data_IF_801442122664
#
_entry.id   IF_801442122664
#
_cell.length_a   1.000
_cell.length_b   1.000
_cell.length_c   1.000
_cell.angle_alpha   90.00
_cell.angle_beta   90.00
_cell.angle_gamma   90.00
#
_symmetry.space_group_name_H-M   'P 1'
#
loop_
_entity.id
_entity.type
_entity.pdbx_description
1 polymer ?
#
# COMPACT_ATOMS: atom_id res chain seq x y z
N UNK A 1 2.77 6.64 3.71
CA UNK A 1 2.82 5.86 3.21
C UNK A 1 3.38 5.26 1.93
N UNK A 2 3.65 4.39 1.30
CA UNK A 2 4.95 3.50 0.77
C UNK A 2 3.95 3.03 -0.99
N UNK A 3 4.39 3.60 -1.88
CA UNK A 3 3.35 3.20 -3.11
C UNK A 3 4.78 2.39 -4.13
N UNK A 4 4.20 1.37 -4.41
CA UNK A 4 5.39 0.37 -5.21
C UNK A 4 4.64 -0.06 -6.44
N UNK A 5 5.49 -0.21 -7.43
CA UNK A 5 5.01 -0.81 -8.84
C UNK A 5 5.24 -2.01 -8.98
N UNK A 6 4.09 -3.32 -9.08
CA UNK A 6 4.50 -4.61 -9.22
C UNK A 6 5.20 -4.53 -10.56
N UNK A 7 5.98 -4.78 -11.24
CA UNK A 7 6.49 -4.78 -12.62
C UNK A 7 6.21 -6.13 -13.34
N UNK A 8 5.62 -7.26 -12.38
CA UNK A 8 5.29 -8.35 -12.83
C UNK A 8 3.70 -8.56 -13.81
N UNK A 9 3.05 -7.82 -12.78
CA UNK A 9 1.38 -7.59 -13.35
C UNK A 9 0.99 -5.88 -13.87
N UNK A 10 2.20 -5.41 -13.67
CA UNK A 10 1.67 -3.86 -14.14
C UNK A 10 0.71 -2.64 -13.14
N UNK A 11 0.11 -3.96 -12.07
CA UNK A 11 -0.10 -3.18 -11.12
C UNK A 11 0.34 -2.27 -9.58
N UNK A 12 -0.10 -1.20 -9.35
CA UNK A 12 0.49 -0.23 -8.21
C UNK A 12 0.05 -1.61 -6.54
N UNK A 13 0.75 -0.98 -6.04
CA UNK A 13 0.53 -1.82 -4.19
C UNK A 13 0.45 -0.22 -3.51
N UNK A 14 -0.11 -0.66 -2.37
CA UNK A 14 0.18 0.44 -1.04
C UNK A 14 0.12 -0.60 -0.42
N UNK A 15 1.67 0.51 0.63
CA UNK A 15 1.48 -0.45 1.94
C UNK A 15 1.64 0.82 2.63
N UNK A 16 0.36 0.38 3.49
CA UNK A 16 -0.20 1.21 4.90
C UNK A 16 0.52 0.89 6.40
N UNK A 17 1.28 1.37 6.82
CA UNK A 17 1.86 1.47 8.70
C UNK A 17 1.33 2.39 9.56
N UNK A 18 0.90 2.00 10.14
CA UNK A 18 -0.05 2.56 11.56
C UNK A 18 0.45 1.71 12.85
N UNK A 19 0.34 2.86 13.87
CA UNK A 19 0.87 2.09 14.71
C UNK A 19 -0.75 1.72 15.56
N UNK A 20 -1.40 0.97 16.00
CA UNK A 20 -2.26 0.99 16.74
C UNK A 20 -3.04 1.72 18.26
N UNK A 21 -3.75 1.90 18.74
CA UNK A 21 -4.00 2.57 20.15
C UNK A 21 -3.03 1.70 21.19
N UNK A 22 -2.76 0.09 20.71
CA UNK A 22 -2.07 -0.51 21.53
C UNK A 22 -0.59 -0.07 21.70
N UNK A 23 -0.41 0.40 20.68
CA UNK A 23 1.10 0.28 20.45
C UNK A 23 1.97 -0.52 19.68
N UNK A 24 1.18 -1.66 19.21
CA UNK A 24 1.47 -2.50 18.07
C UNK A 24 1.94 -1.75 16.63
N UNK A 25 2.49 -2.03 15.90
CA UNK A 25 3.00 -1.52 14.40
C UNK A 25 2.38 -2.49 13.58
N UNK A 26 1.46 -2.25 13.01
CA UNK A 26 1.07 -2.78 12.56
C UNK A 26 1.16 -2.38 10.49
N UNK A 27 1.29 -3.44 9.67
CA UNK A 27 1.73 -3.25 8.05
C UNK A 27 -0.11 -3.58 7.33
N UNK A 28 -0.24 -2.98 6.83
CA UNK A 28 -1.47 -3.59 5.79
C UNK A 28 -1.10 -3.04 4.37
N UNK A 29 -1.81 -3.92 3.48
CA UNK A 29 -1.09 -3.70 1.73
C UNK A 29 -2.41 -4.09 1.08
N UNK A 30 -2.61 -2.89 0.34
CA UNK A 30 -3.51 -3.23 -0.64
C UNK A 30 -2.66 -3.05 -2.10
N UNK A 31 -3.77 -3.99 -2.75
CA UNK A 31 -2.95 -4.67 -4.44
C UNK A 31 -4.05 -4.30 -4.99
N UNK A 32 -3.38 -4.62 -6.51
CA UNK A 32 -4.09 -4.70 -7.51
C UNK A 32 -4.86 -3.18 -8.20
N UNK A 33 -4.09 -1.94 -7.78
CA UNK A 33 -4.36 -0.58 -8.48
C UNK A 33 -4.31 -0.84 -9.40
N UNK A 34 -5.02 0.06 -10.98
CA UNK A 34 -4.67 0.28 -12.17
C UNK A 34 -3.26 1.19 -12.25
N UNK A 35 -3.84 2.33 -11.69
CA UNK A 35 -2.71 3.67 -11.58
C UNK A 35 -2.24 4.04 -10.29
N UNK A 36 -0.90 4.96 -10.18
CA UNK A 36 -0.62 5.28 -9.34
C UNK A 36 -1.26 6.03 -8.32
N UNK A 37 -2.20 6.86 -9.20
CA UNK A 37 -3.16 7.61 -8.10
C UNK A 37 -3.71 7.23 -7.44
N UNK A 38 -5.01 6.14 -8.07
CA UNK A 38 -5.41 5.29 -7.04
C UNK A 38 -5.00 4.50 -5.90
N UNK A 39 -3.59 4.45 -5.99
CA UNK A 39 -2.97 3.42 -4.94
C UNK A 39 -2.18 4.31 -3.71
N UNK A 40 -2.44 6.18 -3.75
CA UNK A 40 -1.67 7.09 -3.13
C UNK A 40 -2.81 7.88 -2.64
N UNK A 41 -4.33 7.67 -3.33
CA UNK A 41 -5.35 8.29 -3.09
C UNK A 41 -6.03 7.47 -1.28
#
# INVERSE_FOLDING_TARGET
MAVYKEEKTNTWRAVYRYTDWNGERKQTQKRGFKTKREAQA
#
